data_IF_742017330448
#
_entry.id   IF_742017330448
#
_cell.length_a   1.000
_cell.length_b   1.000
_cell.length_c   1.000
_cell.angle_alpha   90.00
_cell.angle_beta   90.00
_cell.angle_gamma   90.00
#
_symmetry.space_group_name_H-M   'P 1'
#
loop_
_entity.id
_entity.type
_entity.pdbx_description
1 polymer ?
#
# COMPACT_ATOMS: atom_id res chain seq x y z
N UNK A 1 -28.92 19.74 -10.72
CA UNK A 1 -28.63 20.58 -9.64
C UNK A 1 -27.28 20.53 -9.81
N UNK A 2 -26.55 21.87 -9.17
CA UNK A 2 -25.55 22.25 -9.44
C UNK A 2 -24.80 21.69 -7.80
N UNK A 3 -23.20 21.44 -7.77
CA UNK A 3 -22.50 21.00 -6.61
C UNK A 3 -21.93 22.39 -5.93
N UNK A 4 -21.75 22.86 -4.65
CA UNK A 4 -21.43 23.89 -4.32
C UNK A 4 -19.46 23.52 -3.61
N UNK A 5 -18.88 22.12 -3.71
CA UNK A 5 -18.26 21.78 -3.30
C UNK A 5 -17.50 20.44 -4.09
N UNK A 6 -16.34 20.35 -4.46
CA UNK A 6 -16.47 18.27 -5.00
C UNK A 6 -14.82 17.99 -4.38
N UNK A 7 -15.43 17.08 -3.62
CA UNK A 7 -14.61 16.66 -2.51
C UNK A 7 -14.13 14.77 -3.71
N UNK A 8 -12.81 14.65 -4.08
CA UNK A 8 -12.51 13.59 -5.20
C UNK A 8 -11.39 12.63 -4.39
N UNK A 9 -11.23 11.84 -4.32
CA UNK A 9 -10.15 10.71 -4.18
C UNK A 9 -9.74 9.95 -5.75
N UNK A 10 -8.40 10.46 -6.02
CA UNK A 10 -8.41 9.65 -7.93
C UNK A 10 -7.71 8.85 -7.42
N UNK A 11 -8.04 8.04 -8.53
CA UNK A 11 -7.44 6.14 -9.08
C UNK A 11 -6.34 6.71 -9.64
N UNK A 12 -6.47 7.95 -10.58
CA UNK A 12 -5.48 8.21 -11.58
C UNK A 12 -5.35 9.55 -11.58
N UNK A 13 -4.33 10.06 -11.34
CA UNK A 13 -3.71 11.42 -10.76
C UNK A 13 -3.56 12.26 -12.71
N UNK A 14 -3.36 11.60 -13.62
CA UNK A 14 -3.27 12.35 -14.87
C UNK A 14 -4.55 12.23 -15.62
N UNK A 15 -5.40 11.31 -15.73
CA UNK A 15 -6.73 11.28 -16.32
C UNK A 15 -7.66 12.00 -15.58
N UNK A 16 -7.80 12.81 -14.39
CA UNK A 16 -9.11 13.59 -13.77
C UNK A 16 -8.30 14.75 -13.74
N UNK A 17 -6.87 14.97 -14.26
CA UNK A 17 -6.53 16.63 -14.12
C UNK A 17 -7.19 17.53 -15.18
N UNK A 18 -7.92 17.35 -16.08
CA UNK A 18 -8.53 17.88 -17.10
C UNK A 18 -10.07 18.35 -16.37
N UNK A 19 -10.70 17.28 -15.32
CA UNK A 19 -11.79 17.56 -15.31
C UNK A 19 -11.92 18.54 -13.80
N UNK A 20 -10.89 18.50 -12.77
CA UNK A 20 -10.40 19.19 -12.18
C UNK A 20 -10.16 20.69 -12.52
N UNK A 21 -9.60 21.34 -13.55
CA UNK A 21 -9.07 22.47 -13.52
C UNK A 21 -10.84 23.12 -14.29
N UNK A 22 -11.49 22.17 -15.24
CA UNK A 22 -12.65 22.46 -15.11
C UNK A 22 -13.69 22.83 -14.51
N UNK A 23 -13.77 21.97 -13.38
CA UNK A 23 -14.57 22.70 -12.40
C UNK A 23 -14.36 23.74 -11.32
N UNK A 24 -13.08 23.88 -11.14
CA UNK A 24 -12.38 24.93 -10.73
C UNK A 24 -12.67 26.06 -11.18
N UNK A 25 -12.37 26.22 -12.81
CA UNK A 25 -12.97 27.24 -13.65
C UNK A 25 -14.24 27.33 -13.46
N UNK A 26 -15.35 26.89 -12.95
CA UNK A 26 -16.51 27.34 -12.85
C UNK A 26 -16.40 27.67 -11.29
N UNK A 27 -15.86 27.90 -10.51
CA UNK A 27 -16.09 28.73 -9.21
C UNK A 27 -16.09 27.68 -8.20
N UNK A 28 -16.38 26.10 -8.91
CA UNK A 28 -16.63 25.30 -7.78
C UNK A 28 -15.35 24.71 -6.86
N UNK A 29 -15.17 25.10 -5.75
CA UNK A 29 -13.95 24.26 -4.80
C UNK A 29 -13.30 22.91 -4.68
N UNK A 30 -12.84 22.48 -5.07
CA UNK A 30 -11.78 21.16 -4.94
C UNK A 30 -11.05 20.92 -4.33
N UNK A 31 -11.14 19.45 -3.53
CA UNK A 31 -10.63 19.10 -2.36
C UNK A 31 -9.61 18.02 -2.84
N UNK A 32 -8.62 17.75 -2.88
CA UNK A 32 -8.01 16.28 -3.42
C UNK A 32 -7.73 15.37 -1.80
N UNK A 33 -8.06 14.28 -2.13
CA UNK A 33 -7.65 12.89 -1.26
C UNK A 33 -6.99 12.18 -1.65
N UNK A 34 -5.52 11.81 -0.63
CA UNK A 34 -4.93 10.74 -1.03
C UNK A 34 -3.84 10.40 -1.88
N UNK A 35 -3.79 11.09 -2.51
CA UNK A 35 -2.96 11.28 -3.43
C UNK A 35 -2.84 13.01 -4.29
N UNK A 36 -1.71 13.05 -4.65
CA UNK A 36 -1.08 14.28 -5.61
C UNK A 36 -2.08 14.26 -7.28
N UNK A 37 -2.43 15.53 -7.85
CA UNK A 37 -2.71 15.44 -9.09
C UNK A 37 -1.93 16.56 -9.76
N UNK A 38 -1.56 15.62 -11.17
CA UNK A 38 -0.60 16.53 -12.23
C UNK A 38 -1.12 18.35 -12.04
N UNK A 39 -2.28 18.70 -12.00
CA UNK A 39 -2.58 20.03 -12.06
C UNK A 39 -2.46 20.63 -10.58
N UNK A 40 -1.80 21.55 -9.99
CA UNK A 40 -1.93 22.17 -8.49
C UNK A 40 -2.40 23.07 -8.38
N UNK A 41 -4.12 23.14 -9.11
CA UNK A 41 -5.38 23.63 -9.57
C UNK A 41 -6.30 23.47 -8.66
N UNK A 42 -6.40 23.15 -6.87
CA UNK A 42 -7.10 22.79 -6.31
C UNK A 42 -7.29 23.73 -5.41
N UNK A 43 -8.33 23.31 -4.57
CA UNK A 43 -8.73 24.55 -3.39
C UNK A 43 -7.59 23.90 -1.90
N UNK A 44 -7.39 22.55 -1.67
CA UNK A 44 -6.79 21.98 -1.19
C UNK A 44 -6.19 20.27 -1.44
N UNK A 45 -5.30 20.58 -0.79
CA UNK A 45 -4.70 18.44 -0.86
C UNK A 45 -4.73 18.25 0.69
N UNK A 46 -5.24 16.69 0.84
CA UNK A 46 -5.35 16.36 2.13
C UNK A 46 -4.49 14.84 1.39
N UNK A 47 -3.52 14.67 2.23
CA UNK A 47 -2.82 13.88 1.65
C UNK A 47 -1.67 12.86 2.72
N UNK A 48 -1.54 11.58 2.97
CA UNK A 48 -0.34 11.42 3.66
C UNK A 48 0.46 10.51 3.14
N UNK A 49 2.06 11.02 3.72
CA UNK A 49 2.82 10.52 3.20
C UNK A 49 3.06 8.96 3.15
N UNK A 50 3.03 8.38 1.67
CA UNK A 50 3.33 6.90 1.75
C UNK A 50 5.09 6.68 2.02
N UNK A 51 5.41 7.42 1.83
CA UNK A 51 7.05 7.76 1.83
C UNK A 51 7.28 7.00 3.68
N UNK A 52 6.80 8.01 4.44
CA UNK A 52 6.66 7.54 5.70
C UNK A 52 6.39 6.22 6.00
N UNK A 53 4.74 6.05 5.47
CA UNK A 53 4.63 4.79 5.76
C UNK A 53 5.65 3.81 5.19
N UNK A 54 6.19 3.67 4.10
CA UNK A 54 6.97 3.17 3.46
C UNK A 54 8.61 2.85 4.65
N UNK A 55 8.63 4.03 5.55
CA UNK A 55 9.78 4.21 6.47
C UNK A 55 9.22 2.98 7.53
N UNK A 56 8.24 3.35 7.93
CA UNK A 56 7.60 2.72 9.25
C UNK A 56 7.63 0.95 8.99
N UNK A 57 7.13 0.57 7.66
CA UNK A 57 7.10 -0.65 7.44
C UNK A 57 8.60 -1.23 7.23
N UNK A 58 9.42 -0.50 7.10
CA UNK A 58 11.16 -0.86 6.70
C UNK A 58 12.04 -0.97 8.10
N UNK A 59 11.18 0.39 9.28
CA UNK A 59 11.55 0.30 10.49
C UNK A 59 10.86 -1.34 11.57
N UNK A 60 9.65 -1.53 11.14
CA UNK A 60 9.00 -2.87 11.31
C UNK A 60 9.42 -3.89 10.89
N UNK A 61 9.81 -4.32 9.51
CA UNK A 61 10.91 -5.28 8.91
C UNK A 61 11.76 -5.21 9.66
N UNK A 62 13.21 -4.65 9.91
CA UNK A 62 14.59 -4.51 10.33
C UNK A 62 14.18 -5.23 11.56
N UNK A 63 13.51 -4.37 12.74
CA UNK A 63 13.24 -4.50 14.09
C UNK A 63 12.64 -6.41 14.16
N UNK A 64 11.81 -6.63 13.10
CA UNK A 64 11.19 -8.07 13.53
C UNK A 64 12.27 -9.56 13.05
N UNK A 65 13.15 -8.88 12.17
CA UNK A 65 13.94 -9.73 11.38
C UNK A 65 15.73 -9.18 12.55
N UNK A 66 15.45 -8.33 13.72
CA UNK A 66 16.63 -8.85 14.58
C UNK A 66 17.66 -8.13 13.33
N UNK A 67 17.91 -7.30 12.35
CA UNK A 67 18.56 -6.65 11.45
C UNK A 67 19.02 -7.68 10.57
N UNK A 68 18.25 -8.94 10.51
CA UNK A 68 18.72 -9.89 9.56
C UNK A 68 18.12 -11.12 8.72
N UNK A 69 17.45 -11.24 7.48
CA UNK A 69 16.91 -11.96 7.07
C UNK A 69 16.35 -11.57 5.45
N UNK A 70 14.98 -12.30 5.29
CA UNK A 70 14.78 -11.99 3.59
C UNK A 70 13.34 -11.79 3.77
N UNK A 71 13.10 -10.77 2.83
CA UNK A 71 12.08 -10.46 2.62
C UNK A 71 11.78 -10.21 1.05
N UNK A 72 9.92 -10.75 0.88
CA UNK A 72 9.49 -10.13 -0.39
C UNK A 72 8.67 -9.20 -0.50
N UNK A 73 8.77 -7.92 -1.27
CA UNK A 73 8.16 -6.86 -1.49
C UNK A 73 7.13 -6.94 -2.82
N UNK A 74 5.61 -7.10 -2.25
CA UNK A 74 4.59 -6.84 -3.79
C UNK A 74 4.03 -5.35 -3.66
N UNK A 75 4.22 -4.93 -4.65
CA UNK A 75 4.17 -3.34 -4.59
C UNK A 75 2.94 -3.62 -5.46
N UNK A 76 1.73 -2.25 -4.98
CA UNK A 76 0.49 -1.96 -5.70
C UNK A 76 0.85 -1.27 -7.23
N UNK A 77 -0.14 -0.96 -7.82
CA UNK A 77 -0.02 -0.65 -9.56
C UNK A 77 0.83 0.66 -9.57
N UNK A 78 1.19 0.98 -10.78
CA UNK A 78 2.07 2.09 -11.21
C UNK A 78 1.48 3.20 -11.47
N UNK A 79 0.09 3.07 -11.59
CA UNK A 79 -0.89 4.06 -11.92
C UNK A 79 -0.73 5.42 -10.25
N UNK A 80 -0.09 6.60 -10.38
CA UNK A 80 0.20 6.92 -9.08
C UNK A 80 1.40 6.98 -7.99
N UNK A 81 1.78 7.70 -7.78
CA UNK A 81 3.06 7.81 -6.77
C UNK A 81 2.95 6.82 -5.66
N UNK A 82 1.90 6.36 -4.66
CA UNK A 82 1.81 5.70 -3.75
C UNK A 82 2.16 4.33 -3.24
N UNK A 83 2.58 3.49 -4.45
CA UNK A 83 3.35 2.20 -4.38
C UNK A 83 4.65 2.75 -4.56
N UNK A 84 5.28 3.67 -5.25
CA UNK A 84 6.75 4.07 -5.43
C UNK A 84 7.00 4.81 -3.87
N UNK A 85 6.17 5.59 -3.87
CA UNK A 85 6.53 5.96 -2.69
C UNK A 85 6.98 5.54 -1.25
N UNK A 86 6.11 4.53 -1.17
CA UNK A 86 5.92 3.55 -0.03
C UNK A 86 7.69 2.78 -0.30
N UNK A 87 8.16 1.72 -1.62
CA UNK A 87 9.59 1.38 -2.25
C UNK A 87 10.29 2.22 -1.63
N UNK A 88 10.32 3.62 -1.98
CA UNK A 88 11.74 4.33 -1.64
C UNK A 88 11.46 4.60 0.06
N UNK A 89 10.71 4.83 0.52
CA UNK A 89 10.04 4.85 1.93
C UNK A 89 10.89 3.40 2.45
N UNK A 90 10.53 2.49 2.34
CA UNK A 90 11.12 0.76 2.67
C UNK A 90 12.60 0.85 2.16
N UNK A 91 13.09 1.01 1.16
CA UNK A 91 14.51 0.93 0.75
C UNK A 91 15.57 1.78 1.82
N UNK A 92 15.26 3.28 1.77
CA UNK A 92 15.90 3.80 2.54
C UNK A 92 16.35 3.87 3.98
N UNK A 93 15.53 2.92 4.43
CA UNK A 93 15.42 2.12 5.62
C UNK A 93 16.58 1.22 5.77
N UNK A 94 16.28 0.51 4.73
CA UNK A 94 16.72 -1.38 4.21
C UNK A 94 18.24 -0.95 4.08
N UNK A 95 18.40 0.37 3.45
CA UNK A 95 20.01 0.62 3.50
C UNK A 95 21.14 0.97 4.42
N UNK A 96 20.30 1.20 5.55
CA UNK A 96 20.66 1.06 6.86
C UNK A 96 21.19 -0.28 7.58
N UNK A 97 20.12 -1.26 6.96
CA UNK A 97 20.74 -2.75 7.71
C UNK A 97 20.41 -3.74 5.92
N UNK A 98 22.12 -3.92 6.00
CA UNK A 98 22.05 -4.54 4.68
C UNK A 98 22.17 -6.22 4.98
N UNK A 99 21.92 -6.46 5.95
CA UNK A 99 21.81 -8.08 6.62
C UNK A 99 19.97 -8.10 5.95
N UNK A 100 19.25 -7.69 5.87
CA UNK A 100 17.81 -7.46 5.54
C UNK A 100 18.04 -7.63 4.13
N UNK A 101 17.56 -8.81 3.45
CA UNK A 101 17.84 -9.19 1.94
C UNK A 101 16.10 -9.01 1.35
N UNK A 102 16.05 -8.15 0.13
CA UNK A 102 14.73 -8.48 -0.62
C UNK A 102 15.58 -8.96 -1.59
N UNK A 103 14.90 -10.73 -1.70
CA UNK A 103 15.21 -11.63 -2.53
C UNK A 103 14.14 -11.52 -3.52
N UNK A 104 12.74 -11.13 -3.53
CA UNK A 104 11.74 -11.12 -4.55
C UNK A 104 11.17 -9.91 -4.79
N UNK A 105 11.00 -9.29 -5.93
CA UNK A 105 9.86 -8.11 -6.07
C UNK A 105 9.02 -8.18 -7.22
N UNK A 106 8.02 -7.90 -6.99
CA UNK A 106 6.99 -7.93 -8.13
C UNK A 106 5.63 -6.86 -7.91
N UNK A 107 5.14 -6.80 -9.21
CA UNK A 107 3.77 -5.47 -9.34
C UNK A 107 2.91 -6.32 -9.38
N UNK A 108 2.05 -6.48 -8.31
CA UNK A 108 0.79 -7.70 -8.36
C UNK A 108 -0.45 -6.61 -8.69
N UNK A 109 -0.06 -5.36 -8.51
CA UNK A 109 -1.66 -4.17 -8.07
C UNK A 109 -2.46 -4.59 -7.05
N UNK A 110 -3.25 -3.27 -7.07
CA UNK A 110 -3.85 -3.38 -5.38
C UNK A 110 -4.88 -4.23 -5.79
N UNK A 111 -5.75 -4.74 -6.64
CA UNK A 111 -6.56 -6.32 -6.75
C UNK A 111 -6.13 -7.27 -6.87
N UNK A 112 -4.84 -7.16 -6.59
CA UNK A 112 -3.70 -8.54 -7.46
C UNK A 112 -4.46 -9.47 -8.38
N UNK A 113 -4.94 -9.11 -9.60
CA UNK A 113 -5.70 -10.08 -10.58
C UNK A 113 -4.97 -11.24 -10.68
N UNK A 114 -3.88 -11.51 -10.86
CA UNK A 114 -2.50 -12.47 -11.14
C UNK A 114 -2.25 -12.79 -9.82
N UNK A 115 -2.42 -12.13 -8.64
CA UNK A 115 -0.86 -12.81 -7.55
C UNK A 115 -0.90 -13.86 -7.49
N UNK A 116 -2.25 -15.03 -7.43
CA UNK A 116 -1.43 -16.39 -7.10
C UNK A 116 -0.98 -17.45 -7.95
N UNK A 117 -1.15 -16.90 -9.36
CA UNK A 117 0.09 -17.33 -10.68
C UNK A 117 1.22 -16.92 -10.78
N UNK A 118 1.49 -15.57 -9.76
CA UNK A 118 2.80 -14.85 -9.38
C UNK A 118 3.64 -15.19 -8.47
N UNK A 119 2.89 -15.56 -7.38
CA UNK A 119 3.19 -16.42 -6.20
C UNK A 119 3.70 -17.57 -6.63
N UNK A 120 2.60 -18.41 -7.15
CA UNK A 120 3.02 -19.97 -7.95
C UNK A 120 4.20 -19.76 -8.76
N UNK A 121 4.56 -18.98 -9.39
CA UNK A 121 6.26 -18.71 -10.42
C UNK A 121 6.82 -18.24 -9.40
N UNK A 122 6.99 -17.63 -8.52
CA UNK A 122 8.19 -17.02 -7.48
C UNK A 122 8.47 -18.30 -6.55
N UNK A 123 7.83 -19.26 -5.85
CA UNK A 123 7.82 -19.97 -5.05
C UNK A 123 8.40 -21.62 -5.52
N UNK A 124 7.93 -21.56 -7.18
CA UNK A 124 8.71 -22.40 -7.55
C UNK A 124 10.24 -22.23 -8.20
N UNK A 125 10.54 -20.97 -7.58
CA UNK A 125 12.00 -21.03 -8.02
C UNK A 125 12.93 -21.40 -6.57
N UNK A 126 12.15 -21.90 -5.77
CA UNK A 126 12.74 -22.28 -4.38
C UNK A 126 12.72 -20.52 -3.33
N UNK A 127 12.47 -20.02 -3.75
CA UNK A 127 12.39 -18.60 -2.98
C UNK A 127 11.62 -18.53 -1.40
N UNK A 128 11.87 -18.27 -0.64
CA UNK A 128 11.06 -18.71 0.23
C UNK A 128 11.51 -17.48 1.74
N UNK A 129 11.25 -16.08 1.79
CA UNK A 129 11.52 -15.19 2.38
C UNK A 129 11.07 -15.81 3.71
N UNK A 130 11.53 -14.19 4.70
CA UNK A 130 10.60 -14.74 6.34
C UNK A 130 9.77 -13.65 6.76
N UNK A 131 9.35 -12.95 5.36
CA UNK A 131 8.65 -11.65 5.40
C UNK A 131 8.22 -11.68 4.36
N UNK A 132 6.69 -11.35 3.74
CA UNK A 132 5.98 -10.89 2.92
C UNK A 132 5.23 -9.36 3.04
N UNK A 133 5.74 -8.53 2.14
CA UNK A 133 5.11 -7.22 2.46
C UNK A 133 3.74 -7.22 0.90
N UNK A 134 2.95 -7.41 1.43
CA UNK A 134 1.96 -6.51 0.98
C UNK A 134 1.13 -5.63 0.51
N UNK A 135 0.37 -4.84 -0.42
CA UNK A 135 0.16 -3.80 -0.87
C UNK A 135 -0.67 -2.90 -0.25
N UNK A 136 -1.96 -4.12 0.23
CA UNK A 136 -2.84 -4.18 1.26
C UNK A 136 -3.74 -5.04 1.81
N UNK A 137 -4.37 -4.75 2.92
CA UNK A 137 -4.58 -6.05 3.97
C UNK A 137 -5.20 -7.34 3.12
N UNK A 138 -5.82 -6.95 2.24
CA UNK A 138 -6.42 -7.69 1.22
C UNK A 138 -6.05 -8.57 0.36
N UNK A 139 -4.53 -8.10 -0.08
CA UNK A 139 -3.95 -9.23 -0.76
C UNK A 139 -3.32 -9.74 0.31
N UNK A 140 -2.62 -9.18 1.40
CA UNK A 140 -2.17 -9.57 2.31
C UNK A 140 -2.57 -11.23 3.04
N UNK A 141 -4.29 -10.64 3.22
CA UNK A 141 -5.07 -12.34 3.29
C UNK A 141 -4.63 -13.23 2.82
N UNK A 142 -4.72 -12.88 1.11
CA UNK A 142 -4.91 -13.96 -0.32
C UNK A 142 -3.25 -14.59 -0.20
N UNK A 143 -2.64 -13.92 0.37
CA UNK A 143 -0.91 -14.53 0.08
C UNK A 143 -1.10 -15.39 1.90
N UNK A 144 -1.45 -15.12 2.65
CA UNK A 144 -1.57 -16.19 3.55
C UNK A 144 -2.14 -17.47 3.63
N UNK A 145 -3.27 -17.17 2.67
CA UNK A 145 -4.22 -18.42 2.54
C UNK A 145 -3.62 -18.81 1.32
N UNK A 146 -2.65 -18.51 0.24
CA UNK A 146 -2.24 -19.86 -0.73
C UNK A 146 -1.18 -20.02 0.24
N UNK A 147 -0.49 -19.85 1.11
CA UNK A 147 1.14 -19.64 1.63
C UNK A 147 0.66 -21.48 2.42
N UNK A 148 -0.77 -21.01 3.49
CA UNK A 148 -1.34 -22.68 4.03
C UNK A 148 -1.76 -23.25 3.38
N UNK A 149 -2.37 -23.41 1.87
CA UNK A 149 -3.14 -24.03 1.36
C UNK A 149 -1.49 -24.94 1.04
N UNK A 150 -0.52 -24.27 0.25
CA UNK A 150 0.83 -25.07 -0.62
C UNK A 150 1.57 -25.81 0.97
N UNK A 151 1.40 -25.71 2.04
CA UNK A 151 2.23 -25.66 3.02
C UNK A 151 3.51 -25.47 3.15
N UNK A 152 3.48 -24.28 3.18
CA UNK A 152 4.65 -23.68 2.98
C UNK A 152 5.31 -23.10 4.07
N UNK A 153 6.62 -23.25 4.77
CA UNK A 153 7.17 -22.82 6.17
C UNK A 153 5.91 -21.74 6.92
N UNK A 154 6.17 -21.40 8.05
CA UNK A 154 5.74 -19.97 8.21
C UNK A 154 6.01 -18.38 7.79
N UNK A 155 5.51 -17.85 6.93
CA UNK A 155 6.08 -16.84 6.44
C UNK A 155 5.16 -15.19 7.31
N UNK A 156 6.12 -14.85 7.66
CA UNK A 156 5.13 -13.36 8.02
C UNK A 156 4.80 -12.33 7.03
N UNK A 157 3.09 -12.20 7.10
CA UNK A 157 2.64 -11.29 6.31
C UNK A 157 2.17 -9.99 6.67
N UNK A 158 2.99 -9.06 5.97
CA UNK A 158 2.71 -7.68 6.99
C UNK A 158 1.59 -6.82 5.55
N UNK A 159 0.69 -6.27 5.97
CA UNK A 159 -0.81 -5.48 5.45
C UNK A 159 -0.44 -4.18 5.49
N UNK A 160 -1.21 -3.47 4.69
CA UNK A 160 -1.43 -1.80 4.68
C UNK A 160 -2.85 -1.69 4.97
N UNK A 161 -3.40 -0.99 5.48
CA UNK A 161 -4.97 -0.08 5.56
C UNK A 161 -4.97 -0.16 7.07
N UNK A 162 -5.55 -1.21 7.81
CA UNK A 162 -5.30 -0.89 8.99
C UNK A 162 -6.94 -0.80 9.20
N UNK A 163 -7.84 -0.93 8.76
CA UNK A 163 -9.18 -1.05 8.64
C UNK A 163 -9.44 -1.76 9.98
N UNK A 164 -10.61 -0.61 11.23
CA UNK A 164 -11.07 -1.38 12.26
C UNK A 164 -12.64 -1.70 11.82
N UNK A 165 -12.78 -2.64 10.66
CA UNK A 165 -13.71 -3.16 10.80
C UNK A 165 -14.04 -4.55 10.41
N UNK A 166 -15.31 -5.62 10.51
CA UNK A 166 -14.88 -7.20 9.99
C UNK A 166 -14.09 -7.54 8.49
N UNK A 167 -12.84 -7.92 8.57
CA UNK A 167 -12.41 -8.65 7.66
C UNK A 167 -11.53 -7.55 7.17
N UNK A 168 -11.31 -6.58 8.09
CA UNK A 168 -9.95 -5.77 8.32
C UNK A 168 -8.80 -5.56 8.23
N UNK A 169 -7.79 -5.41 8.26
CA UNK A 169 -6.21 -4.92 8.70
C UNK A 169 -6.24 -5.53 9.83
N UNK A 170 -6.92 -4.81 11.24
CA UNK A 170 -6.99 -4.96 12.60
C UNK A 170 -7.82 -6.34 13.05
N UNK A 171 -8.25 -6.55 12.66
CA UNK A 171 -9.34 -7.84 12.58
C UNK A 171 -8.28 -9.15 11.94
N UNK A 172 -8.43 -9.27 11.09
CA UNK A 172 -6.99 -9.90 10.06
C UNK A 172 -5.68 -10.51 11.11
N UNK A 173 -4.91 -9.29 11.64
CA UNK A 173 -4.05 -9.50 12.61
C UNK A 173 -4.12 -10.35 13.77
N UNK A 174 -5.78 -9.72 14.16
CA UNK A 174 -6.28 -10.23 15.81
C UNK A 174 -6.11 -11.91 15.25
N UNK A 175 -7.01 -12.18 14.30
CA UNK A 175 -7.07 -13.66 14.11
C UNK A 175 -5.82 -14.36 13.63
N UNK A 176 -4.67 -14.20 13.30
CA UNK A 176 -3.35 -14.81 12.92
C UNK A 176 -3.26 -14.44 11.42
N UNK A 177 -4.17 -13.87 10.50
CA UNK A 177 -3.83 -13.71 9.31
C UNK A 177 -3.03 -13.20 8.64
N UNK A 178 -2.67 -11.98 9.01
CA UNK A 178 -1.78 -11.12 9.27
C UNK A 178 -0.41 -11.25 10.23
N UNK A 179 0.60 -11.04 9.83
CA UNK A 179 1.62 -10.71 11.39
C UNK A 179 1.56 -8.85 11.57
N UNK A 180 0.92 -8.23 11.14
CA UNK A 180 1.23 -6.85 10.81
C UNK A 180 -0.10 -6.30 10.10
N UNK A 181 -0.39 -4.86 9.92
CA UNK A 181 -1.07 -3.68 9.31
C UNK A 181 -0.63 -2.57 9.69
N UNK A 182 -0.46 -1.76 8.58
CA UNK A 182 -0.22 -0.16 8.72
C UNK A 182 -1.35 0.61 8.48
N UNK A 183 -1.94 1.45 9.37
CA UNK A 183 -2.37 1.89 9.38
C UNK A 183 -2.67 3.13 8.02
N UNK A 184 -3.14 3.31 6.45
CA UNK A 184 -3.00 3.86 5.98
C UNK A 184 -4.28 5.21 6.34
N UNK A 185 -3.84 6.30 6.63
CA UNK A 185 -5.36 7.29 6.93
C UNK A 185 -5.16 8.35 5.92
N UNK A 186 -6.99 7.74 5.00
CA UNK A 186 -7.80 8.38 3.93
C UNK A 186 -7.92 10.20 4.10
N UNK A 187 -7.60 10.60 5.38
CA UNK A 187 -7.60 11.98 5.73
C UNK A 187 -9.57 12.69 5.16
N UNK A 188 -10.37 11.39 5.36
CA UNK A 188 -11.94 11.80 5.12
C UNK A 188 -12.71 11.85 6.16
N UNK A 189 -12.15 12.35 7.42
CA UNK A 189 -12.47 12.77 8.36
C UNK A 189 -11.75 14.60 8.89
N UNK A 190 -10.54 14.92 8.21
CA UNK A 190 -10.22 16.05 7.73
C UNK A 190 -10.62 17.44 6.69
N UNK A 191 -11.46 15.84 5.83
CA UNK A 191 -12.13 16.77 4.41
C UNK A 191 -13.86 17.45 4.45
N UNK A 192 -14.04 17.22 5.80
CA UNK A 192 -15.19 17.41 6.39
C UNK A 192 -15.38 18.71 7.72
N UNK A 193 -14.34 18.81 8.09
CA UNK A 193 -13.96 19.72 8.97
C UNK A 193 -13.59 21.02 8.30
#
# INVERSE_FOLDING_TARGET
KGIDLLVVSPCDSVLIDSQIQSIIKRGIPVVVLGQEVATKHYTTLIDFSNYELGRDIGSYVVHTLNGKGTIMELMGDVKGNAAQQRHDGLYDVLKTAPNVKVIAQCRVGWEGPHLEAQLDSLFNTGIMPDIIIAPNDRTGVRINDFTKKRHLKHIDVIGVDGLNVPDGGLHNVEQGKLSATFVYQTGGDKAIQ
#
